data_IF_835563348444
#
_entry.id   IF_835563348444
#
_cell.length_a   1.000
_cell.length_b   1.000
_cell.length_c   1.000
_cell.angle_alpha   90.00
_cell.angle_beta   90.00
_cell.angle_gamma   90.00
#
_symmetry.space_group_name_H-M   'P 1'
#
loop_
_entity.id
_entity.type
_entity.pdbx_description
1 polymer ?
#
# COMPACT_ATOMS: atom_id res chain seq x y z
N UNK A 1 9.10 18.46 -0.56
CA UNK A 1 7.78 17.82 0.56
C UNK A 1 6.73 19.09 0.05
N UNK A 2 5.45 19.20 0.02
CA UNK A 2 4.67 20.07 0.15
C UNK A 2 4.67 20.46 1.76
N UNK A 3 3.94 21.52 1.87
CA UNK A 3 3.69 21.93 2.93
C UNK A 3 2.38 21.36 4.16
N UNK A 4 2.90 21.04 5.25
CA UNK A 4 1.61 20.00 6.06
C UNK A 4 0.46 20.91 5.34
N UNK A 5 -0.28 21.62 5.21
CA UNK A 5 -1.56 22.23 4.57
C UNK A 5 -2.14 22.22 3.53
N UNK A 6 -1.08 21.61 2.88
CA UNK A 6 -1.46 20.95 1.35
C UNK A 6 -1.19 19.37 0.93
N UNK A 7 -0.66 18.74 2.25
CA UNK A 7 -1.04 17.17 1.95
C UNK A 7 -2.37 16.73 2.52
N UNK A 8 -3.11 15.71 1.23
CA UNK A 8 -4.34 15.14 1.08
C UNK A 8 -4.42 14.50 3.04
N UNK A 9 -5.60 15.08 3.64
CA UNK A 9 -5.89 14.53 4.84
C UNK A 9 -6.88 13.85 5.04
N UNK A 10 -7.52 13.13 4.12
CA UNK A 10 -8.93 12.13 4.06
C UNK A 10 -8.17 11.11 3.12
N UNK A 11 -9.26 9.69 3.64
CA UNK A 11 -8.70 8.84 2.35
C UNK A 11 -10.50 8.38 2.16
N UNK A 12 -11.13 8.00 0.83
CA UNK A 12 -11.73 6.88 0.86
C UNK A 12 -11.66 5.55 0.33
N UNK A 13 -11.57 4.51 1.64
CA UNK A 13 -11.12 3.22 1.77
C UNK A 13 -13.00 2.26 1.79
N UNK A 14 -12.49 1.43 0.98
CA UNK A 14 -13.87 0.55 0.97
C UNK A 14 -12.70 -1.10 1.08
N UNK A 15 -13.37 -1.86 2.34
CA UNK A 15 -12.32 -3.37 2.78
C UNK A 15 -12.75 -4.30 1.42
N UNK A 16 -12.58 -4.75 0.70
CA UNK A 16 -12.70 -5.67 0.02
C UNK A 16 -13.20 -7.08 0.68
N UNK A 17 -12.71 -7.77 1.83
CA UNK A 17 -13.19 -8.94 2.34
C UNK A 17 -14.74 -8.66 2.87
N UNK A 18 -14.92 -7.53 3.02
CA UNK A 18 -16.31 -7.10 3.96
C UNK A 18 -17.34 -6.27 3.68
N UNK A 19 -17.01 -5.33 2.78
CA UNK A 19 -17.49 -4.23 1.78
C UNK A 19 -17.57 -3.07 3.13
N UNK A 20 -16.90 -3.07 4.24
CA UNK A 20 -16.82 -2.21 5.29
C UNK A 20 -16.37 -0.69 4.41
N UNK A 21 -16.76 0.43 4.47
CA UNK A 21 -16.42 1.54 3.81
C UNK A 21 -16.03 2.94 4.48
N UNK A 22 -14.96 3.35 4.55
CA UNK A 22 -15.07 4.61 5.12
C UNK A 22 -14.47 5.33 4.53
N UNK A 23 -15.30 6.91 5.10
CA UNK A 23 -14.28 8.34 4.27
C UNK A 23 -13.88 9.02 5.71
N UNK A 24 -12.66 9.15 5.95
CA UNK A 24 -12.00 9.44 7.32
C UNK A 24 -10.86 10.55 6.99
N UNK A 25 -11.29 11.56 8.09
CA UNK A 25 -9.56 12.72 8.20
C UNK A 25 -8.76 11.94 8.92
N UNK A 26 -7.05 12.17 8.74
CA UNK A 26 -6.42 10.55 9.67
C UNK A 26 -5.38 12.15 10.11
N UNK A 27 -5.64 13.65 9.79
CA UNK A 27 -5.25 14.53 10.22
C UNK A 27 -5.31 15.64 10.41
N UNK A 28 -4.99 16.55 11.51
CA UNK A 28 -5.89 17.78 11.78
C UNK A 28 -4.49 19.25 11.89
N UNK A 29 -4.92 20.34 12.29
CA UNK A 29 -3.61 21.25 12.02
C UNK A 29 -2.46 20.92 13.31
N UNK A 30 -2.59 20.00 13.93
CA UNK A 30 -1.69 19.37 14.96
C UNK A 30 -0.81 17.90 14.75
N UNK A 31 -1.25 17.33 13.53
CA UNK A 31 -0.27 16.22 13.21
C UNK A 31 -1.85 15.58 12.97
N UNK A 32 -1.36 13.83 13.12
CA UNK A 32 -1.84 12.93 13.04
C UNK A 32 -3.06 12.68 13.98
N UNK A 33 -4.55 12.70 13.25
CA UNK A 33 -5.54 12.57 14.67
C UNK A 33 -5.46 10.67 14.98
N UNK A 34 -5.10 10.36 16.52
CA UNK A 34 -4.60 9.34 17.14
C UNK A 34 -6.47 8.32 16.96
N UNK A 35 -6.91 9.00 16.73
CA UNK A 35 -8.38 8.74 17.19
C UNK A 35 -8.91 7.14 15.17
N UNK A 36 -8.86 8.37 14.65
CA UNK A 36 -8.52 8.28 13.07
C UNK A 36 -7.87 7.15 12.77
N UNK A 37 -6.56 7.37 13.00
CA UNK A 37 -5.35 5.96 12.96
C UNK A 37 -5.62 4.69 13.45
N UNK A 38 -6.29 4.81 14.84
CA UNK A 38 -6.90 3.71 15.35
C UNK A 38 -8.15 3.09 14.67
N UNK A 39 -9.06 3.83 14.09
CA UNK A 39 -10.09 3.26 12.88
C UNK A 39 -9.86 3.39 11.95
N UNK A 40 -8.93 3.12 10.89
CA UNK A 40 -7.87 2.95 9.97
C UNK A 40 -7.33 1.61 9.92
N UNK A 41 -6.54 1.88 11.27
CA UNK A 41 -5.84 0.63 11.59
C UNK A 41 -6.83 -1.14 12.06
N UNK A 42 -7.64 -0.30 12.22
CA UNK A 42 -9.07 -1.17 12.36
C UNK A 42 -9.25 -2.02 11.22
N UNK A 43 -9.76 -0.97 10.71
CA UNK A 43 -10.09 -1.40 9.04
C UNK A 43 -8.99 -1.85 8.49
N UNK A 44 -7.71 -1.88 8.16
CA UNK A 44 -6.52 -2.79 8.29
C UNK A 44 -6.22 -3.96 8.81
N UNK A 45 -7.64 -4.78 9.69
CA UNK A 45 -7.34 -5.66 10.47
C UNK A 45 -7.33 -6.88 9.35
N UNK A 46 -6.08 -8.42 9.94
CA UNK A 46 -6.18 -9.29 9.15
C UNK A 46 -7.23 -9.96 8.09
N UNK A 47 -7.48 -10.44 7.03
CA UNK A 47 -8.93 -11.02 6.74
C UNK A 47 -9.10 -12.59 6.90
N UNK A 48 -8.11 -12.69 7.96
CA UNK A 48 -8.66 -14.36 8.39
C UNK A 48 -8.52 -14.64 9.34
N UNK A 49 -7.78 -13.72 10.53
CA UNK A 49 -7.74 -14.22 12.20
C UNK A 49 -8.18 -12.59 12.67
N UNK A 50 -8.19 -11.66 11.57
CA UNK A 50 -8.80 -10.20 12.29
C UNK A 50 -8.05 -10.02 13.03
N UNK A 51 -6.80 -9.98 13.42
CA UNK A 51 -6.35 -9.34 14.14
C UNK A 51 -5.80 -7.81 13.86
N UNK A 52 -5.68 -6.77 14.64
CA UNK A 52 -5.45 -5.14 14.11
C UNK A 52 -4.13 -5.13 14.85
N UNK A 53 -3.39 -4.34 14.48
CA UNK A 53 -2.02 -3.81 14.50
C UNK A 53 -2.18 -2.36 14.58
N UNK A 54 -1.30 -1.51 15.08
CA UNK A 54 -1.13 -0.04 14.42
C UNK A 54 -0.75 -0.22 13.56
N UNK A 55 -1.00 0.78 12.42
CA UNK A 55 -0.77 1.39 11.12
C UNK A 55 0.18 2.17 11.15
N UNK A 56 1.03 2.51 10.21
CA UNK A 56 2.13 3.01 9.99
C UNK A 56 1.45 4.80 9.69
N UNK A 57 1.04 5.63 10.50
CA UNK A 57 0.29 7.06 9.34
C UNK A 57 0.80 7.61 8.55
N UNK A 58 1.83 7.11 8.07
CA UNK A 58 2.60 8.02 6.44
C UNK A 58 2.36 6.72 5.72
N UNK A 59 1.90 5.29 6.17
CA UNK A 59 1.39 4.62 4.64
C UNK A 59 0.01 5.74 4.23
N UNK A 60 -1.50 6.09 5.21
CA UNK A 60 -2.17 6.96 5.21
C UNK A 60 -1.95 7.85 3.84
N UNK A 61 -0.63 8.82 4.31
CA UNK A 61 -0.59 9.59 3.39
C UNK A 61 -0.51 9.17 2.22
N UNK A 62 0.82 8.45 1.76
CA UNK A 62 0.81 7.63 0.49
C UNK A 62 -0.53 7.17 -0.73
N UNK A 63 -1.17 6.69 0.27
CA UNK A 63 -2.55 6.42 -0.11
C UNK A 63 -3.61 7.35 -0.48
N UNK A 64 -3.34 9.09 0.49
CA UNK A 64 -4.30 9.86 0.24
C UNK A 64 -3.60 10.59 -1.31
N UNK A 65 -2.16 10.60 -1.64
CA UNK A 65 -1.73 10.95 -2.57
C UNK A 65 -2.04 10.37 -3.82
N UNK A 66 -1.93 9.15 -3.91
CA UNK A 66 -2.54 8.44 -4.86
C UNK A 66 -3.89 8.65 -5.08
N UNK A 67 -4.21 8.72 -3.85
CA UNK A 67 -6.16 8.40 -4.29
C UNK A 67 -6.76 10.01 -5.12
N UNK A 68 -5.77 11.14 -4.53
CA UNK A 68 -6.12 12.66 -5.10
C UNK A 68 -5.34 12.60 -6.46
N UNK A 69 -4.06 12.10 -6.70
CA UNK A 69 -3.56 12.17 -8.31
C UNK A 69 -4.58 11.37 -9.24
N UNK A 70 -5.19 10.49 -8.94
CA UNK A 70 -5.74 9.69 -9.70
C UNK A 70 -6.95 10.43 -9.65
N UNK A 71 -7.68 10.69 -8.60
CA UNK A 71 -8.95 11.42 -8.92
C UNK A 71 -8.77 12.81 -9.85
N UNK A 72 -7.83 13.54 -9.19
CA UNK A 72 -7.68 14.86 -10.30
C UNK A 72 -7.28 14.54 -12.02
N UNK A 73 -6.87 13.45 -12.22
CA UNK A 73 -6.49 12.73 -14.07
C UNK A 73 -8.39 12.09 -13.97
N UNK A 74 -8.94 11.77 -13.25
CA UNK A 74 -10.00 11.34 -13.89
C UNK A 74 -11.21 11.99 -13.74
N UNK A 75 -10.98 13.15 -12.63
CA UNK A 75 -12.15 14.25 -13.08
C UNK A 75 -13.30 13.98 -11.46
N UNK A 76 -12.89 12.97 -10.81
CA UNK A 76 -13.77 12.67 -9.74
C UNK A 76 -12.46 11.80 -8.88
N UNK A 77 -13.07 12.01 -7.55
CA UNK A 77 -12.33 11.23 -6.01
C UNK A 77 -12.66 9.69 -6.65
N UNK A 78 -11.90 8.79 -6.61
CA UNK A 78 -12.38 7.15 -6.56
C UNK A 78 -12.19 6.54 -5.17
N UNK A 79 -12.87 5.74 -4.73
CA UNK A 79 -12.69 4.97 -3.17
C UNK A 79 -11.05 4.28 -3.97
N UNK A 80 -10.03 3.88 -2.79
CA UNK A 80 -8.66 3.30 -2.71
C UNK A 80 -10.02 1.78 -2.08
N UNK A 81 -10.16 0.53 -2.79
CA UNK A 81 -10.10 -0.77 -2.73
C UNK A 81 -8.99 -1.33 -1.75
N UNK A 82 -9.39 -1.81 -0.24
CA UNK A 82 -8.18 -3.02 0.11
C UNK A 82 -8.40 -4.07 -0.08
N UNK A 83 -7.64 -4.51 -0.54
CA UNK A 83 -7.54 -5.96 -0.63
C UNK A 83 -6.74 -7.24 0.42
N UNK A 84 -5.67 -6.27 1.06
CA UNK A 84 -5.33 -6.78 2.10
C UNK A 84 -4.22 -6.18 2.72
N UNK A 85 -4.74 -5.84 4.20
CA UNK A 85 -4.22 -4.79 5.54
C UNK A 85 -3.49 -5.45 5.92
N UNK A 86 -2.78 -5.40 6.91
CA UNK A 86 -2.03 -6.71 8.02
C UNK A 86 -2.35 -7.79 8.23
N UNK A 87 -0.80 -8.36 8.19
CA UNK A 87 -1.18 -9.75 7.98
C UNK A 87 -0.59 -10.09 9.26
N UNK A 88 -1.27 -11.55 10.01
CA UNK A 88 -0.76 -12.35 11.61
C UNK A 88 0.70 -13.07 10.85
N UNK A 89 1.33 -13.39 11.28
CA UNK A 89 2.85 -14.39 10.92
C UNK A 89 2.03 -15.52 10.58
N UNK A 90 1.14 -16.47 10.85
CA UNK A 90 0.71 -17.32 10.76
C UNK A 90 0.00 -17.44 9.19
N UNK A 91 -0.83 -16.11 8.77
CA UNK A 91 -1.64 -16.13 7.61
C UNK A 91 -0.65 -15.99 6.59
N UNK A 92 0.04 -14.67 7.29
CA UNK A 92 1.46 -14.31 5.87
C UNK A 92 2.65 -15.91 5.93
N UNK A 93 2.72 -16.63 6.72
CA UNK A 93 3.44 -17.80 6.47
C UNK A 93 2.36 -18.54 6.16
N UNK A 94 0.90 -18.59 5.64
CA UNK A 94 0.21 -19.73 4.68
C UNK A 94 0.49 -18.94 3.16
N UNK A 95 0.58 -18.11 2.96
CA UNK A 95 0.50 -17.22 1.99
C UNK A 95 1.25 -17.56 0.65
N UNK A 96 1.30 -17.80 -0.13
CA UNK A 96 2.06 -18.58 -1.38
C UNK A 96 3.12 -17.46 -1.35
N UNK A 97 4.05 -17.15 -1.74
CA UNK A 97 5.18 -16.26 -2.69
C UNK A 97 4.98 -14.99 -1.35
N UNK A 98 4.33 -14.78 -0.18
CA UNK A 98 4.84 -14.02 0.51
C UNK A 98 6.33 -13.93 0.86
N UNK A 99 6.55 -12.88 1.19
CA UNK A 99 7.98 -12.61 2.23
C UNK A 99 8.05 -13.14 3.82
N UNK A 100 9.22 -13.57 4.10
CA UNK A 100 9.17 -14.16 5.58
C UNK A 100 9.10 -12.47 6.01
N UNK A 101 9.99 -11.61 5.86
CA UNK A 101 9.65 -10.17 6.07
C UNK A 101 9.02 -9.45 5.38
N UNK A 102 7.79 -9.60 5.80
CA UNK A 102 6.40 -8.89 5.01
C UNK A 102 6.24 -7.60 5.53
N UNK A 103 6.27 -6.37 5.09
CA UNK A 103 5.52 -5.40 5.76
C UNK A 103 3.98 -4.75 5.80
N UNK A 104 3.37 -5.97 5.76
CA UNK A 104 1.83 -6.21 5.98
C UNK A 104 1.71 -6.64 7.41
N UNK A 105 3.42 -7.54 8.56
CA UNK A 105 3.36 -7.94 9.49
C UNK A 105 3.65 -6.67 10.66
N UNK A 106 4.58 -5.86 9.92
CA UNK A 106 4.63 -4.45 10.57
C UNK A 106 4.33 -3.09 10.44
N UNK A 107 2.39 -3.31 9.87
CA UNK A 107 1.93 -2.71 9.58
C UNK A 107 2.27 -1.69 8.43
N UNK A 108 3.34 -1.84 7.99
CA UNK A 108 3.86 -0.78 6.86
C UNK A 108 3.53 -0.31 5.67
N UNK A 109 2.41 -1.62 5.06
CA UNK A 109 1.99 -1.99 3.73
C UNK A 109 0.60 -1.81 3.97
N UNK A 110 0.01 -2.13 2.45
CA UNK A 110 -1.49 -2.59 2.43
C UNK A 110 -1.48 -2.89 0.91
N UNK A 111 -2.26 -3.70 0.14
CA UNK A 111 -2.39 -3.81 -1.09
C UNK A 111 -3.91 -3.75 -1.79
N UNK A 112 -3.63 -2.53 -2.06
CA UNK A 112 -4.65 -1.34 -2.66
C UNK A 112 -5.43 -1.49 -4.60
N UNK A 113 -6.55 -1.26 -4.68
CA UNK A 113 -6.86 -1.35 -5.97
C UNK A 113 -7.69 -0.23 -6.34
N UNK A 114 -8.10 0.51 -7.43
CA UNK A 114 -8.80 1.25 -7.73
C UNK A 114 -9.78 1.33 -8.55
N UNK A 115 -11.25 0.92 -8.25
CA UNK A 115 -12.10 0.46 -9.14
C UNK A 115 -12.22 0.92 -10.52
N UNK A 116 -12.21 0.24 -11.87
CA UNK A 116 -11.87 1.32 -13.10
C UNK A 116 -10.65 1.72 -13.46
N UNK A 117 -9.53 1.66 -12.46
CA UNK A 117 -8.30 2.16 -12.82
C UNK A 117 -7.65 0.53 -13.35
N UNK A 118 -6.37 0.53 -13.91
CA UNK A 118 -5.63 -0.38 -14.06
C UNK A 118 -4.38 0.08 -13.16
N UNK A 119 -4.04 -1.51 -13.00
CA UNK A 119 -2.99 -1.55 -11.76
C UNK A 119 -1.82 -0.58 -11.87
N UNK A 120 -1.52 -0.81 -13.39
CA UNK A 120 -0.45 0.00 -13.75
C UNK A 120 -0.36 1.09 -13.44
N UNK A 121 -1.40 1.97 -13.84
CA UNK A 121 -1.74 3.65 -13.34
C UNK A 121 -1.80 4.01 -12.08
N UNK A 122 -1.99 2.98 -10.88
CA UNK A 122 -2.01 2.49 -9.97
C UNK A 122 -0.81 2.60 -9.27
N UNK A 123 0.52 1.80 -9.63
CA UNK A 123 1.73 1.71 -9.27
C UNK A 123 2.28 3.15 -9.66
N UNK A 124 2.23 3.48 -11.14
CA UNK A 124 2.44 4.62 -11.31
C UNK A 124 2.40 5.80 -10.13
N UNK A 125 1.19 6.13 -10.08
CA UNK A 125 0.74 7.09 -8.89
C UNK A 125 1.47 6.56 -7.53
N UNK A 126 1.66 5.78 -7.55
CA UNK A 126 1.91 4.99 -5.97
C UNK A 126 3.70 5.61 -6.12
N UNK A 127 4.51 5.52 -6.88
CA UNK A 127 5.65 5.77 -7.47
C UNK A 127 6.15 7.04 -7.31
N UNK A 128 5.23 8.00 -8.22
CA UNK A 128 5.63 9.33 -8.11
C UNK A 128 4.74 10.47 -6.72
N UNK A 129 4.26 9.65 -5.69
CA UNK A 129 3.92 10.19 -4.56
C UNK A 129 4.72 9.82 -3.49
N UNK A 130 5.84 9.22 -3.69
CA UNK A 130 6.96 8.74 -2.71
C UNK A 130 6.40 8.03 -2.59
N UNK A 131 6.28 6.49 -2.36
CA UNK A 131 5.96 5.78 -1.63
C UNK A 131 6.94 4.78 -1.49
N UNK A 132 7.25 3.98 -0.27
CA UNK A 132 8.61 3.64 -0.20
C UNK A 132 8.51 1.96 -1.17
N UNK A 133 7.34 1.07 -0.75
CA UNK A 133 7.50 0.24 -1.75
C UNK A 133 6.47 -0.39 -2.58
N UNK A 134 6.42 -0.48 -3.59
CA UNK A 134 5.56 -0.26 -5.23
C UNK A 134 5.72 -1.58 -5.89
N UNK A 135 4.83 -2.64 -5.50
CA UNK A 135 4.49 -3.93 -5.84
C UNK A 135 3.58 -4.11 -6.92
N UNK A 136 3.87 -3.95 -8.53
CA UNK A 136 2.58 -4.56 -9.39
C UNK A 136 2.36 -5.67 -9.64
N UNK A 137 0.66 -6.19 -9.22
CA UNK A 137 -0.07 -7.53 -9.13
C UNK A 137 -1.04 -7.57 -10.35
N UNK A 138 -1.37 -8.69 -10.65
CA UNK A 138 -2.40 -8.35 -11.20
C UNK A 138 -3.83 -8.21 -11.41
N UNK A 139 -3.86 -8.14 -9.99
CA UNK A 139 -5.48 -7.43 -9.26
C UNK A 139 -5.10 -6.52 -7.96
N UNK A 140 -4.33 -6.07 -7.79
CA UNK A 140 -3.80 -4.61 -6.95
C UNK A 140 -2.68 -4.40 -7.15
N UNK A 141 -2.21 -2.98 -6.28
CA UNK A 141 -0.92 -2.75 -6.38
C UNK A 141 -0.48 -2.61 -4.51
N UNK A 142 0.65 -3.54 -4.49
CA UNK A 142 1.31 -3.38 -2.85
C UNK A 142 2.06 -1.98 -2.85
N UNK A 143 1.33 -1.21 -1.64
CA UNK A 143 2.02 -0.18 -1.22
C UNK A 143 2.70 -0.41 0.06
N UNK A 144 4.05 0.24 0.36
CA UNK A 144 4.70 0.05 1.55
C UNK A 144 5.45 1.46 2.03
N UNK A 145 5.76 1.54 2.68
CA UNK A 145 6.59 2.99 3.54
C UNK A 145 7.40 2.72 4.26
N UNK A 146 8.39 1.49 3.93
CA UNK A 146 9.43 0.93 4.68
C UNK A 146 11.24 1.34 3.73
N UNK A 147 11.24 0.72 2.56
CA UNK A 147 11.76 1.03 1.58
C UNK A 147 12.12 1.68 0.35
N UNK A 148 12.50 2.28 -0.86
CA UNK A 148 12.23 2.22 -1.70
C UNK A 148 12.41 1.12 -2.81
N UNK A 149 11.49 0.82 -3.13
CA UNK A 149 11.55 -0.61 -4.06
C UNK A 149 10.56 -0.75 -5.04
N UNK A 150 10.66 -1.26 -6.34
CA UNK A 150 9.26 -1.50 -7.51
C UNK A 150 9.78 -3.08 -7.74
N UNK A 151 8.93 -3.80 -8.06
CA UNK A 151 8.98 -5.03 -8.41
C UNK A 151 7.22 -5.10 -9.21
N UNK A 152 7.95 -6.13 -10.04
CA UNK A 152 6.34 -6.64 -10.82
C UNK A 152 6.08 -8.27 -10.55
N UNK A 153 4.69 -8.69 -10.93
CA UNK A 153 4.60 -10.19 -10.75
C UNK A 153 5.23 -11.01 -11.71
N UNK A 154 5.83 -11.40 -12.02
CA UNK A 154 6.50 -12.26 -13.12
C UNK A 154 5.03 -13.08 -14.17
N UNK A 155 4.02 -12.92 -13.94
CA UNK A 155 2.52 -13.30 -14.42
C UNK A 155 1.83 -12.12 -15.38
N UNK A 156 2.64 -11.13 -14.82
CA UNK A 156 2.53 -9.47 -15.76
C UNK A 156 3.22 -8.92 -16.90
N UNK A 157 3.36 -9.19 -18.06
CA UNK A 157 3.67 -9.40 -19.28
C UNK A 157 4.25 -7.39 -19.57
N UNK A 158 5.13 -7.01 -19.07
CA UNK A 158 6.16 -5.77 -18.34
C UNK A 158 6.32 -5.35 -20.51
N UNK A 159 6.70 -6.20 -20.99
CA UNK A 159 7.27 -5.97 -22.14
C UNK A 159 8.21 -4.63 -22.00
N UNK A 160 9.74 -5.39 -22.08
CA UNK A 160 11.27 -4.72 -21.95
C UNK A 160 11.39 -3.43 -21.67
N UNK A 161 10.25 -2.84 -20.64
CA UNK A 161 10.08 -0.80 -20.80
C UNK A 161 10.06 -1.25 -19.51
N UNK A 162 10.89 -1.38 -18.01
CA UNK A 162 10.92 -0.83 -16.63
C UNK A 162 12.60 -0.77 -16.43
N UNK A 163 13.37 0.13 -15.62
CA UNK A 163 14.61 -0.22 -15.75
C UNK A 163 14.42 -1.48 -14.16
N UNK A 164 14.92 -2.56 -14.35
CA UNK A 164 15.15 -3.65 -13.74
C UNK A 164 15.86 -3.28 -12.03
N UNK A 165 15.42 -3.63 -11.03
CA UNK A 165 15.21 -3.57 -10.11
C UNK A 165 17.12 -4.37 -9.44
N UNK A 166 17.83 -3.47 -8.87
CA UNK A 166 18.89 -4.25 -8.29
C UNK A 166 18.78 -5.50 -7.75
N UNK A 167 19.31 -6.53 -8.55
CA UNK A 167 19.10 -8.45 -7.90
C UNK A 167 20.16 -8.12 -6.90
N UNK A 168 19.43 -8.92 -5.67
CA UNK A 168 20.45 -8.80 -4.35
C UNK A 168 21.46 -9.87 -4.85
N UNK A 169 22.85 -9.50 -4.77
CA UNK A 169 24.12 -10.02 -4.66
C UNK A 169 24.20 -11.40 -4.35
N UNK A 170 24.00 -12.70 -4.90
CA UNK A 170 24.42 -13.79 -4.15
C UNK A 170 25.57 -14.08 -3.78
N UNK A 171 26.04 -13.29 -2.64
CA UNK A 171 27.51 -13.69 -2.28
C UNK A 171 27.72 -14.91 -1.65
N UNK A 172 27.75 -15.83 -2.93
CA UNK A 172 28.81 -17.13 -2.43
C UNK A 172 30.51 -16.92 -2.18
N UNK A 173 30.12 -16.58 -0.86
CA UNK A 173 32.22 -16.91 -0.43
C UNK A 173 32.23 -18.05 -0.51
N UNK A 174 33.11 -18.49 -1.51
CA UNK A 174 33.69 -19.88 -1.28
C UNK A 174 35.26 -19.84 0.19
N UNK A 175 34.70 -20.93 0.83
CA UNK A 175 36.09 -21.42 1.95
C UNK A 175 36.78 -22.07 1.08
N UNK A 176 38.50 -21.94 0.97
CA UNK A 176 39.98 -22.57 0.96
C UNK A 176 39.97 -22.60 -0.41
#
# INVERSE_FOLDING_TARGET
MPAPAEMPSRLWLVRERDGTEIVTAFRNGGGYDRGAVLELSWLWRDNEDGRAIWIEPHLFDALAAIQVGIGRANGALLPLVLTSGCRSPAHNGATEGAARQSTHIDGLAGDVRIPGVEPKTVALAATMCGAGGVGLYPNHVHVDVWRRRFWVDPKIDVGAALPAAPRPSSGKGNPS
#
